data_IF_038857418659
#
_entry.id   IF_038857418659
#
_cell.length_a   1.000
_cell.length_b   1.000
_cell.length_c   1.000
_cell.angle_alpha   90.00
_cell.angle_beta   90.00
_cell.angle_gamma   90.00
#
_symmetry.space_group_name_H-M   'P 1'
#
loop_
_entity.id
_entity.type
_entity.pdbx_description
1 polymer ?
#
# COMPACT_ATOMS: atom_id res chain seq x y z
N UNK A 1 -3.20 35.08 -8.05
CA UNK A 1 -4.96 34.91 -8.08
C UNK A 1 -5.53 35.49 -9.27
N UNK A 2 -5.05 36.06 -10.26
CA UNK A 2 -5.74 35.99 -11.60
C UNK A 2 -5.81 34.74 -12.19
N UNK A 3 -4.74 33.89 -11.85
CA UNK A 3 -4.86 32.78 -13.01
C UNK A 3 -5.97 31.47 -12.20
N UNK A 4 -6.52 31.59 -10.86
CA UNK A 4 -7.28 30.53 -10.50
C UNK A 4 -8.55 30.96 -10.33
N UNK A 5 -9.26 32.23 -10.96
CA UNK A 5 -10.46 32.70 -11.48
C UNK A 5 -10.41 32.52 -13.00
N UNK A 6 -9.43 32.74 -14.12
CA UNK A 6 -9.42 32.49 -15.30
C UNK A 6 -9.57 30.99 -15.88
N UNK A 7 -8.93 30.16 -14.71
CA UNK A 7 -9.21 28.45 -14.57
C UNK A 7 -10.59 28.46 -14.91
N UNK A 8 -11.44 28.75 -13.41
CA UNK A 8 -12.56 28.51 -13.24
C UNK A 8 -13.51 28.44 -14.33
N UNK A 9 -13.27 29.71 -14.80
CA UNK A 9 -13.98 30.25 -16.36
C UNK A 9 -13.63 29.30 -17.59
N UNK A 10 -12.71 29.09 -17.93
CA UNK A 10 -12.54 27.23 -18.81
C UNK A 10 -13.13 26.42 -18.70
N UNK A 11 -12.65 25.72 -17.08
CA UNK A 11 -13.24 25.03 -16.81
C UNK A 11 -15.05 24.84 -16.46
N UNK A 12 -15.67 25.94 -16.09
CA UNK A 12 -17.55 26.24 -16.53
C UNK A 12 -17.49 25.96 -17.77
N UNK A 13 -16.82 26.85 -18.73
CA UNK A 13 -17.40 26.67 -20.07
C UNK A 13 -17.28 25.26 -20.69
N UNK A 14 -16.02 24.55 -20.33
CA UNK A 14 -16.07 23.17 -21.25
C UNK A 14 -16.87 22.11 -20.30
N UNK A 15 -17.73 22.50 -19.08
CA UNK A 15 -18.52 21.96 -18.53
C UNK A 15 -20.05 22.50 -19.37
N UNK A 16 -20.05 23.65 -19.25
CA UNK A 16 -21.31 24.03 -20.51
C UNK A 16 -21.07 23.14 -22.11
N UNK A 17 -20.13 23.35 -22.56
CA UNK A 17 -19.82 22.42 -23.62
C UNK A 17 -19.92 20.73 -23.66
N UNK A 18 -19.97 20.33 -22.75
CA UNK A 18 -19.73 18.47 -22.68
C UNK A 18 -21.77 18.42 -22.11
N UNK A 19 -21.95 19.06 -21.85
CA UNK A 19 -23.85 19.46 -21.20
C UNK A 19 -24.42 19.33 -22.26
N UNK A 20 -23.91 20.35 -23.13
CA UNK A 20 -24.74 20.19 -25.23
C UNK A 20 -24.58 19.25 -25.61
N UNK A 21 -23.19 18.61 -25.53
CA UNK A 21 -22.82 17.19 -26.14
C UNK A 21 -23.56 15.88 -25.49
N UNK A 22 -23.77 15.96 -24.41
CA UNK A 22 -24.94 15.05 -23.68
C UNK A 22 -26.41 15.06 -24.01
N UNK A 23 -26.99 16.80 -24.31
CA UNK A 23 -28.29 17.11 -25.16
C UNK A 23 -28.47 16.46 -26.40
N UNK A 24 -27.22 16.66 -27.46
CA UNK A 24 -27.01 16.02 -28.26
C UNK A 24 -26.85 14.40 -28.85
N UNK A 25 -26.66 13.73 -27.51
CA UNK A 25 -26.84 12.24 -27.58
C UNK A 25 -25.82 11.64 -27.19
N UNK A 26 -24.42 12.37 -26.82
CA UNK A 26 -22.91 11.74 -27.03
C UNK A 26 -22.49 11.63 -25.07
N UNK A 27 -22.95 10.37 -25.48
CA UNK A 27 -23.07 9.37 -24.02
C UNK A 27 -21.54 9.43 -23.60
N UNK A 28 -20.94 9.58 -24.16
CA UNK A 28 -19.21 9.75 -23.44
C UNK A 28 -19.01 11.10 -22.86
N UNK A 29 -19.79 12.19 -23.47
CA UNK A 29 -19.99 13.41 -22.57
C UNK A 29 -19.97 13.38 -21.06
N UNK A 30 -21.30 12.82 -20.77
CA UNK A 30 -21.30 12.45 -18.90
C UNK A 30 -20.45 11.92 -18.67
N UNK A 31 -19.40 10.64 -19.29
CA UNK A 31 -18.15 10.30 -18.52
C UNK A 31 -17.45 11.57 -18.50
N UNK A 32 -17.23 12.22 -19.21
CA UNK A 32 -16.02 13.20 -18.98
C UNK A 32 -16.33 14.19 -18.07
N UNK A 33 -17.83 14.05 -18.14
CA UNK A 33 -17.95 15.09 -16.83
C UNK A 33 -18.10 14.59 -15.65
N UNK A 34 -18.85 13.39 -15.19
CA UNK A 34 -18.27 12.92 -13.99
C UNK A 34 -16.68 12.95 -14.02
N UNK A 35 -15.86 12.71 -14.37
CA UNK A 35 -13.99 12.11 -14.63
C UNK A 35 -13.65 14.20 -13.81
N UNK A 36 -14.50 14.71 -14.95
CA UNK A 36 -13.83 16.12 -14.14
C UNK A 36 -14.59 16.64 -13.06
N UNK A 37 -16.00 16.28 -12.61
CA UNK A 37 -16.36 16.95 -11.18
C UNK A 37 -15.71 15.73 -10.16
N UNK A 38 -15.04 14.82 -10.61
CA UNK A 38 -14.51 13.57 -9.30
C UNK A 38 -12.52 14.02 -9.20
N UNK A 39 -12.04 15.19 -10.35
CA UNK A 39 -10.79 14.98 -10.54
C UNK A 39 -10.36 16.25 -10.15
N UNK A 40 -11.25 17.50 -10.68
CA UNK A 40 -11.03 18.76 -10.66
C UNK A 40 -9.85 19.54 -9.25
N UNK A 41 -9.46 19.61 -9.77
CA UNK A 41 -8.20 20.54 -8.66
C UNK A 41 -8.70 22.01 -8.24
N UNK A 42 -10.05 22.21 -7.89
CA UNK A 42 -10.63 23.34 -7.24
C UNK A 42 -11.97 23.02 -6.73
N UNK A 43 -13.07 24.29 -6.51
CA UNK A 43 -14.24 24.06 -5.55
C UNK A 43 -14.87 23.71 -6.63
N UNK A 44 -15.02 22.85 -7.64
CA UNK A 44 -15.41 22.04 -8.98
C UNK A 44 -15.89 20.96 -8.77
N UNK A 45 -14.77 20.17 -7.68
CA UNK A 45 -15.08 19.17 -7.37
C UNK A 45 -15.69 18.67 -6.09
N UNK A 46 -17.15 17.74 -7.06
CA UNK A 46 -18.34 17.74 -6.76
C UNK A 46 -18.56 16.22 -6.68
N UNK A 47 -18.75 15.30 -5.49
CA UNK A 47 -18.69 13.71 -5.42
C UNK A 47 -20.03 13.51 -5.97
N UNK A 48 -21.65 14.36 -5.70
CA UNK A 48 -22.23 14.26 -5.74
C UNK A 48 -22.32 14.44 -7.37
N UNK A 49 -22.17 15.56 -8.17
CA UNK A 49 -22.25 15.90 -9.71
C UNK A 49 -21.85 15.07 -10.31
N UNK A 50 -20.55 14.39 -9.85
CA UNK A 50 -19.92 12.95 -10.59
C UNK A 50 -20.88 11.84 -10.14
N UNK A 51 -21.32 11.07 -9.24
CA UNK A 51 -22.27 10.33 -9.21
C UNK A 51 -23.05 10.68 -10.47
N UNK A 52 -23.72 11.66 -10.13
CA UNK A 52 -24.89 12.36 -11.55
C UNK A 52 -24.63 11.62 -12.98
N UNK A 53 -23.76 12.49 -13.10
CA UNK A 53 -22.94 12.10 -14.14
C UNK A 53 -22.50 10.71 -14.99
N UNK A 54 -21.75 10.14 -13.63
CA UNK A 54 -21.39 8.51 -13.95
C UNK A 54 -22.80 7.65 -14.17
N UNK A 55 -23.57 7.93 -13.54
CA UNK A 55 -25.03 7.51 -13.39
C UNK A 55 -25.57 7.28 -14.86
N UNK A 56 -25.60 8.46 -14.92
CA UNK A 56 -26.61 8.70 -16.45
C UNK A 56 -25.29 8.14 -17.89
N UNK A 57 -24.49 8.38 -17.94
CA UNK A 57 -23.53 7.27 -18.66
C UNK A 57 -23.44 5.93 -18.38
N UNK A 58 -23.46 5.42 -17.42
CA UNK A 58 -23.48 4.27 -16.72
C UNK A 58 -24.83 3.57 -17.40
N UNK A 59 -25.94 4.48 -17.06
CA UNK A 59 -27.12 3.76 -17.72
C UNK A 59 -27.16 3.72 -18.85
N UNK A 60 -26.72 4.46 -19.76
CA UNK A 60 -26.39 4.49 -21.56
C UNK A 60 -25.28 3.14 -21.55
N UNK A 61 -24.97 2.66 -20.67
CA UNK A 61 -24.11 1.26 -21.43
C UNK A 61 -22.62 1.55 -21.48
N UNK A 62 -21.70 2.68 -20.79
CA UNK A 62 -20.69 3.30 -21.29
C UNK A 62 -20.24 2.00 -19.94
N UNK A 63 -19.60 1.25 -20.31
CA UNK A 63 -18.30 -0.05 -19.31
C UNK A 63 -17.47 1.23 -18.30
N UNK A 64 -16.80 2.02 -18.52
CA UNK A 64 -16.06 3.03 -18.05
C UNK A 64 -16.42 3.60 -17.06
N UNK A 65 -17.86 3.91 -17.01
CA UNK A 65 -18.81 4.82 -16.18
C UNK A 65 -19.13 4.09 -15.28
N UNK A 66 -19.54 2.88 -15.63
CA UNK A 66 -20.19 1.39 -15.07
C UNK A 66 -18.55 1.22 -13.82
N UNK A 67 -17.80 0.94 -14.31
CA UNK A 67 -16.48 1.33 -13.39
C UNK A 67 -16.51 1.79 -12.40
N UNK A 68 -16.37 3.34 -12.88
CA UNK A 68 -16.48 4.63 -12.38
C UNK A 68 -17.08 4.71 -11.05
N UNK A 69 -18.83 4.76 -11.81
CA UNK A 69 -19.67 4.88 -10.66
C UNK A 69 -19.30 3.76 -9.39
N UNK A 70 -19.09 2.49 -9.75
CA UNK A 70 -19.28 1.43 -9.05
C UNK A 70 -17.79 1.65 -7.77
N UNK A 71 -16.77 2.21 -8.37
CA UNK A 71 -15.44 2.39 -7.31
C UNK A 71 -15.92 3.67 -6.74
N UNK A 72 -16.64 5.00 -7.45
CA UNK A 72 -17.17 5.78 -6.29
C UNK A 72 -18.11 5.35 -4.99
N UNK A 73 -19.31 4.36 -5.53
CA UNK A 73 -19.78 3.94 -4.32
C UNK A 73 -19.31 3.20 -3.79
N UNK A 74 -18.71 2.36 -3.89
CA UNK A 74 -17.51 1.74 -3.26
C UNK A 74 -16.79 2.64 -2.03
N UNK A 75 -16.05 4.11 -2.42
CA UNK A 75 -15.64 4.79 -1.13
C UNK A 75 -17.02 5.48 -0.43
N UNK A 76 -17.89 5.50 -0.70
CA UNK A 76 -19.31 5.71 -0.31
C UNK A 76 -19.65 4.78 1.09
N UNK A 77 -19.23 3.57 1.06
CA UNK A 77 -19.52 2.26 1.81
C UNK A 77 -20.90 1.64 1.46
N UNK A 78 -21.06 1.99 -0.06
CA UNK A 78 -22.44 1.59 -0.70
C UNK A 78 -22.00 0.51 -1.24
N UNK A 79 -21.58 -0.68 -0.58
CA UNK A 79 -20.86 -1.85 -1.25
C UNK A 79 -21.58 -2.63 -2.21
N UNK A 80 -23.36 -3.16 -2.18
CA UNK A 80 -23.82 -3.82 -2.98
C UNK A 80 -24.49 -3.04 -4.08
N UNK A 81 -24.60 -1.90 -4.17
CA UNK A 81 -24.87 -0.81 -5.17
C UNK A 81 -23.69 -1.23 -5.92
N UNK A 82 -22.43 -0.50 -5.46
CA UNK A 82 -21.53 -0.62 -6.04
C UNK A 82 -20.82 -2.19 -6.48
N UNK A 83 -21.47 -3.20 -5.99
CA UNK A 83 -20.62 -4.59 -6.95
C UNK A 83 -21.40 -4.61 -8.12
N UNK A 84 -23.14 -4.54 -7.94
CA UNK A 84 -24.02 -4.63 -9.02
C UNK A 84 -23.30 -3.28 -10.50
N UNK A 85 -23.16 -2.33 -10.01
CA UNK A 85 -22.30 -2.06 -11.00
C UNK A 85 -20.99 -2.24 -11.61
N UNK A 86 -20.48 -2.62 -10.58
CA UNK A 86 -19.17 -3.42 -11.07
C UNK A 86 -19.13 -4.60 -11.89
N UNK A 87 -20.16 -5.93 -11.67
CA UNK A 87 -20.58 -6.74 -12.27
C UNK A 87 -20.94 -6.16 -13.68
N UNK A 88 -21.95 -5.76 -14.02
CA UNK A 88 -22.58 -5.09 -15.20
C UNK A 88 -21.18 -4.55 -16.30
N UNK A 89 -20.34 -3.96 -15.38
CA UNK A 89 -19.36 -3.59 -16.11
C UNK A 89 -18.06 -4.11 -16.60
N UNK A 90 -17.91 -5.78 -15.67
CA UNK A 90 -17.23 -6.76 -16.08
C UNK A 90 -17.54 -7.34 -17.03
N UNK A 91 -19.34 -7.47 -17.13
CA UNK A 91 -20.02 -8.23 -17.91
C UNK A 91 -19.85 -7.45 -19.93
N UNK A 92 -19.63 -6.10 -19.43
CA UNK A 92 -19.31 -5.68 -20.56
C UNK A 92 -17.67 -5.85 -21.06
N UNK A 93 -17.01 -6.32 -20.51
CA UNK A 93 -15.29 -6.85 -20.52
C UNK A 93 -14.46 -5.54 -19.70
N UNK A 94 -15.16 -4.70 -18.96
CA UNK A 94 -14.37 -3.74 -18.51
C UNK A 94 -13.00 -4.87 -17.60
N UNK A 95 -11.92 -4.65 -17.90
CA UNK A 95 -11.16 -5.26 -17.49
C UNK A 95 -10.37 -4.63 -15.91
N UNK A 96 -10.90 -3.62 -15.46
CA UNK A 96 -10.34 -2.84 -14.28
C UNK A 96 -11.79 -3.25 -13.06
N UNK A 97 -12.91 -3.30 -13.96
CA UNK A 97 -14.28 -3.87 -12.47
C UNK A 97 -14.01 -5.36 -13.02
N UNK A 98 -13.29 -6.12 -13.61
CA UNK A 98 -13.28 -7.13 -13.07
C UNK A 98 -12.01 -7.78 -12.31
N UNK A 99 -10.91 -6.74 -12.54
CA UNK A 99 -9.72 -6.69 -11.54
C UNK A 99 -10.21 -6.61 -10.35
N UNK A 100 -11.11 -5.65 -9.93
CA UNK A 100 -11.71 -5.06 -8.72
C UNK A 100 -12.80 -6.22 -7.87
N UNK A 101 -13.27 -6.82 -8.68
CA UNK A 101 -14.43 -7.87 -8.54
C UNK A 101 -13.57 -9.02 -8.04
N UNK A 102 -12.60 -9.25 -8.66
CA UNK A 102 -11.77 -10.63 -8.04
C UNK A 102 -11.12 -10.15 -7.18
N UNK A 103 -10.67 -8.77 -6.75
CA UNK A 103 -10.60 -8.54 -5.22
C UNK A 103 -10.85 -8.53 -4.08
N UNK A 104 -12.21 -7.78 -4.31
CA UNK A 104 -13.29 -8.29 -3.63
C UNK A 104 -13.99 -9.31 -3.29
N UNK A 105 -13.76 -10.32 -4.18
CA UNK A 105 -13.69 -11.82 -3.73
C UNK A 105 -12.66 -12.80 -3.17
N UNK A 106 -11.33 -11.90 -3.11
CA UNK A 106 -10.45 -12.53 -2.65
C UNK A 106 -10.74 -12.33 -0.76
N UNK A 107 -10.54 -10.79 -0.92
CA UNK A 107 -10.46 -10.20 0.71
C UNK A 107 -12.10 -10.93 1.76
N UNK A 108 -13.20 -10.89 0.92
CA UNK A 108 -14.19 -10.93 1.40
C UNK A 108 -14.85 -10.08 2.35
N UNK A 109 -14.38 -8.77 1.84
CA UNK A 109 -14.65 -7.20 2.33
C UNK A 109 -16.05 -7.03 2.27
N UNK A 110 -16.24 -6.84 1.05
CA UNK A 110 -17.23 -6.37 0.37
C UNK A 110 -18.67 -7.31 0.00
N UNK A 111 -17.95 -8.49 -0.73
CA UNK A 111 -18.89 -9.61 -0.77
C UNK A 111 -18.39 -10.94 0.04
N UNK A 112 -19.21 -11.84 0.31
CA UNK A 112 -18.90 -13.31 0.63
C UNK A 112 -17.11 -13.70 -0.12
N UNK A 113 -16.43 -14.49 0.66
CA UNK A 113 -15.10 -14.48 -0.06
C UNK A 113 -15.29 -15.99 -1.10
N UNK A 114 -14.62 -15.58 -2.08
CA UNK A 114 -14.71 -16.53 -3.27
C UNK A 114 -13.61 -16.51 -4.23
N UNK A 115 -12.71 -17.79 -4.09
CA UNK A 115 -11.56 -17.77 -4.29
C UNK A 115 -11.68 -17.74 -5.77
N UNK A 116 -12.85 -19.12 -6.57
CA UNK A 116 -12.90 -19.61 -7.79
C UNK A 116 -13.57 -18.62 -8.32
N UNK A 117 -14.65 -17.99 -7.83
CA UNK A 117 -15.17 -16.08 -8.67
C UNK A 117 -14.30 -15.76 -8.61
N UNK A 118 -13.25 -15.24 -7.85
CA UNK A 118 -12.13 -14.43 -7.63
C UNK A 118 -10.86 -14.56 -8.94
N UNK A 119 -10.61 -15.96 -9.32
CA UNK A 119 -9.93 -16.04 -10.10
C UNK A 119 -10.20 -16.39 -11.66
N UNK A 120 -11.75 -16.44 -11.76
CA UNK A 120 -12.21 -16.28 -13.10
C UNK A 120 -12.28 -14.94 -13.72
N UNK A 121 -13.14 -13.80 -12.84
CA UNK A 121 -12.46 -12.30 -13.17
C UNK A 121 -10.83 -12.16 -12.87
N UNK A 122 -10.22 -12.38 -12.31
CA UNK A 122 -8.90 -11.78 -12.46
C UNK A 122 -8.12 -12.74 -13.78
N UNK A 123 -8.49 -14.14 -13.63
CA UNK A 123 -8.02 -14.53 -15.54
C UNK A 123 -8.63 -13.61 -16.35
N UNK A 124 -9.75 -13.20 -16.53
CA UNK A 124 -10.41 -12.56 -17.51
C UNK A 124 -9.79 -10.98 -17.75
N UNK A 125 -9.50 -10.84 -16.84
CA UNK A 125 -8.68 -9.15 -16.07
C UNK A 125 -7.50 -9.29 -17.07
N UNK A 126 -6.84 -10.16 -16.87
CA UNK A 126 -5.53 -11.13 -17.02
C UNK A 126 -4.87 -10.55 -18.47
N UNK A 127 -6.30 -11.26 -19.30
CA UNK A 127 -6.07 -11.84 -20.13
C UNK A 127 -6.37 -10.39 -21.38
N UNK A 128 -6.62 -9.80 -21.00
CA UNK A 128 -6.98 -8.16 -21.34
C UNK A 128 -5.95 -7.16 -20.99
N UNK A 129 -4.62 -7.72 -20.49
CA UNK A 129 -3.59 -7.26 -20.39
C UNK A 129 -3.51 -6.48 -19.47
N UNK A 130 -4.29 -6.56 -18.31
CA UNK A 130 -4.55 -5.93 -17.14
C UNK A 130 -3.22 -5.97 -16.18
N UNK A 131 -2.24 -4.72 -15.92
CA UNK A 131 -1.07 -5.37 -15.12
C UNK A 131 -1.35 -6.07 -13.58
N UNK A 132 -2.41 -5.33 -13.20
CA UNK A 132 -2.73 -5.28 -11.66
C UNK A 132 -3.24 -6.75 -11.70
N UNK A 133 -3.97 -6.95 -12.76
CA UNK A 133 -4.54 -8.61 -11.97
C UNK A 133 -3.73 -9.57 -12.52
N UNK A 134 -2.73 -9.35 -13.73
CA UNK A 134 -1.20 -10.48 -14.01
C UNK A 134 -0.28 -10.74 -12.16
N UNK A 135 -0.28 -9.38 -12.00
CA UNK A 135 0.58 -9.59 -10.53
C UNK A 135 -0.41 -9.90 -9.18
N UNK A 136 -1.59 -10.10 -9.47
CA UNK A 136 -1.94 -10.13 -8.79
C UNK A 136 -2.01 -12.14 -8.61
N UNK A 137 -2.48 -12.43 -9.62
CA UNK A 137 -2.60 -13.66 -10.19
C UNK A 137 -1.21 -14.62 -9.96
N UNK A 138 -0.23 -14.08 -10.23
CA UNK A 138 1.05 -14.03 -9.78
C UNK A 138 1.88 -14.30 -8.68
N UNK A 139 0.48 -13.55 -7.79
CA UNK A 139 1.15 -13.78 -6.17
C UNK A 139 0.59 -14.63 -5.59
N UNK A 140 -0.84 -14.96 -6.06
CA UNK A 140 -1.96 -15.91 -5.39
C UNK A 140 -0.96 -17.86 -5.84
N UNK A 141 -0.39 -17.67 -7.26
CA UNK A 141 -0.06 -18.87 -7.31
C UNK A 141 1.32 -18.84 -6.76
N UNK A 142 1.88 -18.02 -6.59
CA UNK A 142 3.88 -17.72 -5.57
C UNK A 142 3.44 -18.35 -4.97
N UNK A 143 2.47 -17.88 -3.77
CA UNK A 143 1.93 -17.98 -2.07
C UNK A 143 1.32 -19.02 -2.06
N UNK A 144 0.75 -19.69 -3.03
CA UNK A 144 0.04 -20.65 -2.45
C UNK A 144 -1.02 -20.95 -1.36
N UNK A 145 -1.65 -19.77 -0.99
CA UNK A 145 -2.45 -19.58 0.73
C UNK A 145 -4.26 -19.76 0.14
N UNK A 146 -4.28 -19.75 -1.06
CA UNK A 146 -6.01 -19.44 -1.05
C UNK A 146 -6.29 -20.45 -2.04
N UNK A 147 -4.82 -21.27 -3.13
CA UNK A 147 -5.12 -21.70 -4.50
C UNK A 147 -3.69 -22.82 -4.37
N UNK A 148 -3.44 -23.65 -5.01
CA UNK A 148 -2.39 -24.64 -4.85
C UNK A 148 -0.95 -23.93 -5.92
N UNK A 149 -0.49 -24.10 -5.00
CA UNK A 149 1.51 -23.40 -5.14
C UNK A 149 1.66 -23.57 -7.16
N UNK A 150 1.62 -22.65 -7.66
CA UNK A 150 2.35 -23.09 -8.76
C UNK A 150 3.46 -21.99 -9.47
N UNK A 151 4.83 -22.17 -9.14
CA UNK A 151 5.75 -21.53 -9.64
C UNK A 151 5.56 -20.87 -10.72
N UNK A 152 5.44 -22.22 -11.96
CA UNK A 152 5.25 -21.85 -13.21
C UNK A 152 4.50 -20.59 -13.77
N UNK A 153 3.10 -20.65 -13.18
CA UNK A 153 2.40 -19.49 -13.58
C UNK A 153 2.10 -18.27 -12.58
N UNK A 154 2.99 -18.97 -11.86
CA UNK A 154 3.45 -17.41 -11.05
C UNK A 154 4.30 -16.30 -11.96
N UNK A 155 5.50 -17.00 -12.32
CA UNK A 155 6.39 -16.87 -13.26
C UNK A 155 6.18 -16.42 -14.50
N UNK A 156 4.97 -16.84 -15.00
CA UNK A 156 4.59 -16.78 -15.93
C UNK A 156 3.54 -15.05 -16.13
N UNK A 157 2.67 -14.92 -15.50
CA UNK A 157 1.97 -13.97 -14.63
C UNK A 157 2.77 -12.97 -13.98
N UNK A 158 3.51 -13.20 -13.63
CA UNK A 158 4.59 -11.75 -12.78
C UNK A 158 5.36 -11.47 -14.03
N UNK A 159 5.73 -11.85 -15.19
CA UNK A 159 6.78 -11.64 -16.47
C UNK A 159 5.82 -10.53 -17.03
N UNK A 160 4.39 -11.13 -17.68
CA UNK A 160 4.02 -10.24 -18.29
C UNK A 160 3.38 -8.92 -17.74
N UNK A 161 3.01 -8.75 -16.13
CA UNK A 161 2.89 -8.09 -15.33
C UNK A 161 3.76 -6.56 -15.59
N UNK A 162 5.53 -7.38 -15.32
CA UNK A 162 6.97 -7.03 -15.33
C UNK A 162 6.95 -6.17 -16.42
N UNK A 163 6.80 -7.00 -17.40
CA UNK A 163 7.05 -6.31 -18.88
C UNK A 163 6.08 -5.29 -19.11
N UNK A 164 5.08 -4.97 -18.56
CA UNK A 164 4.16 -3.49 -18.67
C UNK A 164 4.86 -2.69 -17.38
N UNK A 165 5.39 -2.87 -17.00
CA UNK A 165 6.80 -1.61 -15.99
C UNK A 165 6.25 -1.89 -14.51
N UNK A 166 5.41 -2.98 -13.96
CA UNK A 166 5.13 -3.35 -12.64
C UNK A 166 6.58 -3.03 -12.11
N UNK A 167 6.56 -2.27 -11.24
CA UNK A 167 8.00 -2.81 -10.24
C UNK A 167 7.86 -3.99 -9.28
N UNK A 168 7.01 -4.17 -8.50
CA UNK A 168 6.38 -5.10 -7.26
C UNK A 168 6.73 -6.64 -7.97
N UNK A 169 5.72 -6.86 -9.52
CA UNK A 169 5.99 -7.63 -10.56
C UNK A 169 7.50 -8.36 -10.53
N UNK A 170 8.29 -7.36 -10.96
CA UNK A 170 9.67 -7.72 -11.25
C UNK A 170 10.39 -7.74 -10.12
N UNK A 171 10.43 -7.54 -8.69
CA UNK A 171 10.72 -7.46 -7.45
C UNK A 171 10.71 -8.90 -7.23
N UNK A 172 9.30 -9.53 -7.32
CA UNK A 172 8.88 -10.97 -7.37
C UNK A 172 9.64 -11.82 -8.54
N UNK A 173 9.73 -11.56 -9.04
CA UNK A 173 10.37 -12.35 -10.55
C UNK A 173 12.09 -12.41 -9.61
N UNK A 174 12.68 -11.16 -9.56
CA UNK A 174 14.38 -10.96 -9.04
C UNK A 174 14.82 -12.14 -7.98
N UNK A 175 13.15 -12.81 -7.07
CA UNK A 175 13.41 -13.29 -5.51
C UNK A 175 12.44 -14.58 -5.75
N UNK A 176 11.97 -14.59 -6.81
CA UNK A 176 11.15 -15.84 -7.07
C UNK A 176 12.01 -17.26 -6.30
N UNK A 177 12.95 -17.65 -6.83
CA UNK A 177 13.74 -18.43 -5.74
C UNK A 177 14.13 -18.62 -4.32
N UNK A 178 14.54 -17.18 -4.00
CA UNK A 178 14.36 -16.93 -2.27
C UNK A 178 12.90 -16.67 -1.82
N UNK A 179 11.83 -16.59 -2.48
CA UNK A 179 10.62 -16.48 -2.28
C UNK A 179 10.15 -18.14 -1.11
N UNK A 180 10.50 -17.56 0.03
CA UNK A 180 10.03 -18.63 1.02
C UNK A 180 8.91 -18.03 1.91
N UNK A 181 7.54 -18.15 1.96
CA UNK A 181 6.75 -17.45 2.39
C UNK A 181 7.42 -17.48 3.74
N UNK A 182 7.37 -16.49 4.70
CA UNK A 182 8.32 -16.18 5.65
C UNK A 182 7.14 -16.24 6.85
N UNK A 183 7.26 -17.46 7.76
CA UNK A 183 6.55 -17.51 8.53
C UNK A 183 6.41 -16.10 9.41
N UNK A 184 5.36 -16.11 10.07
CA UNK A 184 4.62 -14.84 10.65
C UNK A 184 6.11 -14.47 11.72
N UNK A 185 6.12 -15.32 12.31
CA UNK A 185 7.20 -15.06 13.51
C UNK A 185 8.94 -14.96 12.50
N UNK A 186 9.31 -15.27 11.56
CA UNK A 186 10.40 -15.11 10.95
C UNK A 186 10.14 -13.60 10.46
N UNK A 187 9.12 -13.17 9.72
CA UNK A 187 9.13 -11.86 9.65
C UNK A 187 9.07 -10.71 10.79
N UNK A 188 8.40 -11.50 11.73
CA UNK A 188 8.26 -10.59 13.32
C UNK A 188 9.61 -10.01 13.55
N UNK A 189 10.58 -10.94 13.78
CA UNK A 189 11.43 -11.24 14.13
C UNK A 189 12.36 -10.33 13.52
N UNK A 190 12.90 -10.77 12.26
CA UNK A 190 13.53 -9.24 10.98
C UNK A 190 13.20 -8.06 11.25
N UNK A 191 11.99 -7.66 11.39
CA UNK A 191 11.00 -6.23 11.76
C UNK A 191 11.81 -5.64 12.88
N UNK A 192 11.52 -6.77 14.47
CA UNK A 192 12.01 -6.56 15.51
C UNK A 192 13.67 -5.92 15.83
N UNK A 193 13.98 -7.13 14.51
CA UNK A 193 15.49 -6.76 15.18
C UNK A 193 16.35 -5.66 13.93
N UNK A 194 15.53 -5.28 12.68
CA UNK A 194 15.82 -4.10 12.68
C UNK A 194 15.45 -2.74 13.17
N UNK A 195 13.84 -2.84 13.71
CA UNK A 195 13.54 -1.63 14.40
C UNK A 195 15.15 -1.37 15.70
N UNK A 196 15.36 -2.81 16.29
CA UNK A 196 16.27 -2.58 17.46
C UNK A 196 17.53 -1.94 16.74
N UNK A 197 17.87 -1.97 15.61
CA UNK A 197 19.29 -1.51 14.73
C UNK A 197 19.16 -0.09 14.57
N UNK A 198 17.52 0.48 13.98
CA UNK A 198 17.51 1.89 14.26
C UNK A 198 17.20 2.50 15.21
N UNK A 199 16.97 2.16 16.14
CA UNK A 199 16.88 2.87 17.64
C UNK A 199 18.11 2.98 18.26
N UNK A 200 19.22 1.34 18.01
CA UNK A 200 20.67 1.79 18.19
C UNK A 200 21.56 2.79 17.51
N UNK A 201 20.91 2.93 16.17
CA UNK A 201 21.67 3.80 15.74
C UNK A 201 21.25 5.69 15.68
N UNK A 202 20.06 5.83 16.18
CA UNK A 202 19.46 6.80 16.21
C UNK A 202 19.24 6.83 18.19
N UNK A 203 19.77 5.88 19.09
CA UNK A 203 19.94 6.52 20.35
C UNK A 203 21.30 7.32 20.25
N UNK A 204 21.25 8.25 21.07
CA UNK A 204 22.28 9.08 22.19
C UNK A 204 22.88 7.91 22.91
N UNK A 205 24.39 7.80 23.10
CA UNK A 205 25.21 6.97 23.32
C UNK A 205 24.92 7.50 24.81
N UNK A 206 24.78 6.59 25.59
CA UNK A 206 24.65 6.95 27.55
C UNK A 206 25.90 7.91 27.56
N UNK A 207 25.40 9.28 27.64
CA UNK A 207 26.27 10.32 28.33
C UNK A 207 26.82 9.89 29.64
N UNK A 208 28.02 9.08 29.51
CA UNK A 208 29.04 9.30 31.39
C UNK A 208 28.72 10.49 31.72
N UNK A 209 28.01 10.32 33.23
CA UNK A 209 27.85 11.79 33.38
C UNK A 209 29.17 11.84 34.44
N UNK A 210 29.80 12.85 34.12
CA UNK A 210 30.79 13.57 34.14
C UNK A 210 31.33 12.44 35.87
N UNK A 211 32.08 11.41 35.01
CA UNK A 211 32.91 11.12 36.11
C UNK A 211 33.83 11.68 36.50
N UNK A 212 34.27 11.69 37.82
CA UNK A 212 35.68 12.84 38.38
C UNK A 212 36.72 12.60 37.90
N UNK A 213 37.04 12.49 36.64
CA UNK A 213 38.77 12.34 35.97
C UNK A 213 39.48 12.47 36.77
N UNK A 214 39.67 11.77 37.75
CA UNK A 214 41.20 11.59 38.48
C UNK A 214 42.32 11.86 37.82
N UNK A 215 42.76 12.87 37.66
CA UNK A 215 44.79 13.13 36.95
C UNK A 215 45.20 11.85 37.38
N UNK A 216 46.13 11.90 36.84
CA UNK A 216 47.67 10.54 36.40
C UNK A 216 47.93 10.64 37.94
N UNK A 217 48.57 12.18 38.21
CA UNK A 217 49.36 12.25 39.17
C UNK A 217 48.71 12.29 40.74
N UNK A 218 47.13 12.37 40.69
CA UNK A 218 46.28 12.16 42.09
C UNK A 218 46.31 10.97 42.45
N UNK A 219 46.31 9.95 41.01
CA UNK A 219 46.08 8.63 41.26
C UNK A 219 46.97 7.94 41.99
N UNK A 220 48.48 8.32 41.30
CA UNK A 220 49.85 8.01 41.77
C UNK A 220 49.37 8.23 43.62
N UNK A 221 49.39 9.35 44.12
CA UNK A 221 49.46 9.41 45.34
C UNK A 221 48.30 8.71 45.86
N UNK A 222 47.01 8.51 45.61
CA UNK A 222 46.39 7.58 45.91
C UNK A 222 46.76 6.05 46.64
N UNK A 223 47.75 5.89 45.42
CA UNK A 223 48.18 4.59 45.42
C UNK A 223 49.29 4.46 46.20
N UNK A 224 50.69 5.06 45.72
CA UNK A 224 51.32 5.42 47.11
C UNK A 224 51.15 5.63 48.34
N UNK A 225 49.72 6.32 49.08
CA UNK A 225 49.19 6.28 50.51
C UNK A 225 48.93 5.00 50.80
N UNK A 226 47.79 4.40 49.68
CA UNK A 226 47.43 2.97 49.74
C UNK A 226 48.46 1.98 50.21
N UNK A 227 49.58 2.29 49.47
CA UNK A 227 50.87 1.37 49.70
C UNK A 227 51.86 1.70 51.11
N UNK A 228 51.85 2.68 51.69
CA UNK A 228 52.05 3.17 52.59
C UNK A 228 51.12 2.59 53.58
N UNK A 229 50.02 1.86 53.89
CA UNK A 229 49.04 1.56 54.73
C UNK A 229 49.16 0.60 54.58
N UNK A 230 50.10 -0.31 53.68
CA UNK A 230 49.88 -1.90 53.88
C UNK A 230 49.13 -2.75 52.48
N UNK A 231 48.96 -2.13 51.55
CA UNK A 231 48.05 -2.91 51.00
C UNK A 231 48.56 -2.52 49.50
N UNK A 232 48.80 -3.73 49.05
CA UNK A 232 49.35 -4.21 47.81
C UNK A 232 49.17 -3.08 46.69
N UNK A 233 49.52 -2.84 45.60
CA UNK A 233 49.54 -1.94 44.55
C UNK A 233 48.42 -2.01 43.53
N UNK A 234 48.29 -3.45 43.19
CA UNK A 234 47.25 -4.07 42.69
C UNK A 234 45.58 -4.79 43.59
N UNK A 235 45.72 -4.70 45.34
CA UNK A 235 44.55 -4.90 46.38
C UNK A 235 43.52 -3.75 45.30
N UNK A 236 42.41 -4.61 44.11
CA UNK A 236 41.14 -4.27 44.56
C UNK A 236 40.10 -4.63 45.54
N UNK A 237 39.48 -3.29 45.84
CA UNK A 237 38.24 -3.84 46.83
C UNK A 237 37.17 -4.62 46.28
N UNK A 238 36.75 -5.73 46.27
CA UNK A 238 35.97 -6.32 45.61
C UNK A 238 34.87 -5.64 45.29
N UNK A 239 33.87 -5.41 44.26
CA UNK A 239 32.46 -4.61 44.65
C UNK A 239 31.82 -5.22 45.53
N UNK A 240 31.22 -5.17 46.84
CA UNK A 240 30.35 -5.21 48.01
C UNK A 240 29.23 -5.58 47.01
N UNK A 241 28.87 -6.51 46.54
CA UNK A 241 27.41 -7.06 45.98
C UNK A 241 26.36 -7.18 47.27
N UNK A 242 25.49 -5.80 47.58
CA UNK A 242 24.35 -6.37 48.18
C UNK A 242 23.22 -6.94 47.39
N UNK A 243 23.45 -7.97 48.01
CA UNK A 243 21.67 -8.97 47.49
C UNK A 243 20.63 -8.21 48.04
N UNK A 244 19.96 -7.83 46.85
CA UNK A 244 18.33 -7.50 47.15
C UNK A 244 17.83 -8.99 47.30
N UNK A 245 17.87 -9.35 48.79
CA UNK A 245 16.62 -10.23 49.16
C UNK A 245 15.35 -9.93 49.06
N UNK A 246 14.32 -10.48 48.88
CA UNK A 246 12.95 -10.16 48.14
C UNK A 246 12.26 -8.97 49.04
#
# INVERSE_FOLDING_TARGET
>A
MQDIYALDEEHTQAVGELEQLWDEGYTVAAHQLGKFFRDSLSTLRNHEKAEHWFRLSAEAGNDCSEYALGKLLLTQKRTTEAVQWLDKAAHHGNQFAQYRLGKLSLTGEAVPKDVWKALEYLKSSAGQENQFAQYTLGKLYLLGRDVAQDRKQAQEWLSRSASQGNPYAQFLLDRLDQFRDPSVMLAATKLLHHMGRIFRDNSVPPQNPAGIRIDSKRRRRLTEKRMAIGHKADDHEEPLFYQQTM
#
